data_IF_431544614544
#
_entry.id   IF_431544614544
#
_cell.length_a   1.000
_cell.length_b   1.000
_cell.length_c   1.000
_cell.angle_alpha   90.00
_cell.angle_beta   90.00
_cell.angle_gamma   90.00
#
_symmetry.space_group_name_H-M   'P 1'
#
loop_
_entity.id
_entity.type
_entity.pdbx_description
1 polymer ?
#
# COMPACT_ATOMS: atom_id res chain seq x y z
N UNK A 1 34.87 -4.59 13.57
CA UNK A 1 34.69 -3.52 13.30
C UNK A 1 32.87 -4.85 12.00
N UNK A 2 32.02 -5.08 12.48
CA UNK A 2 30.52 -5.07 11.41
C UNK A 2 30.13 -4.56 12.01
N UNK A 3 28.71 -3.91 11.23
CA UNK A 3 27.72 -2.88 11.44
C UNK A 3 26.77 -4.04 11.18
N UNK A 4 26.04 -3.96 12.08
CA UNK A 4 24.45 -4.52 12.04
C UNK A 4 23.57 -4.33 10.75
N UNK A 5 22.89 -5.41 10.39
CA UNK A 5 21.10 -5.16 10.58
C UNK A 5 20.88 -6.35 9.16
N UNK A 6 20.04 -7.45 9.96
CA UNK A 6 19.53 -8.04 8.48
C UNK A 6 18.30 -8.47 9.85
N UNK A 7 17.37 -7.73 10.85
CA UNK A 7 16.16 -7.75 11.04
C UNK A 7 14.75 -7.70 10.04
N UNK A 8 15.04 -8.70 9.10
CA UNK A 8 13.84 -8.95 8.54
C UNK A 8 12.31 -9.11 9.46
N UNK A 9 12.07 -7.76 9.77
CA UNK A 9 10.64 -7.31 10.62
C UNK A 9 9.43 -8.17 9.77
N UNK A 10 9.10 -9.11 9.90
CA UNK A 10 7.98 -9.64 9.37
C UNK A 10 6.80 -9.14 9.72
N UNK A 11 5.60 -8.35 9.25
CA UNK A 11 4.55 -7.84 10.37
C UNK A 11 4.10 -8.44 11.12
N UNK A 12 5.00 -8.41 12.37
CA UNK A 12 4.18 -8.70 13.69
C UNK A 12 2.56 -8.44 12.92
N UNK A 13 1.85 -9.19 13.34
CA UNK A 13 0.15 -9.14 12.75
C UNK A 13 -0.48 -8.98 14.36
N UNK A 14 -1.42 -7.35 14.08
CA UNK A 14 -1.99 -6.62 15.04
C UNK A 14 -0.97 -5.20 15.36
N UNK A 15 -0.57 -4.82 14.64
CA UNK A 15 -0.12 -3.37 15.07
C UNK A 15 -1.37 -2.12 14.99
N UNK A 16 -2.22 -2.18 14.03
CA UNK A 16 -3.43 -1.59 13.91
C UNK A 16 -4.23 -1.61 13.79
N UNK A 17 -5.90 -1.31 14.34
CA UNK A 17 -7.15 -1.62 13.86
C UNK A 17 -7.38 -1.54 12.47
N UNK A 18 -8.36 -2.04 12.00
CA UNK A 18 -8.68 -2.13 10.66
C UNK A 18 -9.44 -0.94 10.41
N UNK A 19 -9.56 0.47 11.09
CA UNK A 19 -10.04 1.36 10.76
C UNK A 19 -8.80 1.91 10.48
N UNK A 20 -7.87 1.94 11.54
CA UNK A 20 -6.64 2.88 11.32
C UNK A 20 -5.72 2.22 9.97
N UNK A 21 -6.10 0.94 9.34
CA UNK A 21 -5.49 0.75 8.25
C UNK A 21 -5.83 1.54 7.33
N UNK A 22 -7.51 1.45 7.30
CA UNK A 22 -7.99 2.14 6.28
C UNK A 22 -8.04 4.05 5.93
N UNK A 23 -8.03 4.43 7.26
CA UNK A 23 -7.72 5.60 7.12
C UNK A 23 -6.17 5.99 6.84
N UNK A 24 -4.69 5.26 7.34
CA UNK A 24 -3.79 5.03 6.68
C UNK A 24 -3.96 5.06 5.07
N UNK A 25 -4.61 4.01 4.94
CA UNK A 25 -4.58 4.07 2.73
C UNK A 25 -5.24 4.73 2.54
N UNK A 26 -6.44 5.25 3.32
CA UNK A 26 -7.04 6.62 1.96
C UNK A 26 -6.32 8.16 2.32
N UNK A 27 -5.45 7.91 3.53
CA UNK A 27 -4.39 9.22 3.58
C UNK A 27 -3.68 9.11 2.32
N UNK A 28 -2.71 8.05 2.38
CA UNK A 28 -1.62 8.23 1.31
C UNK A 28 -2.17 7.91 0.04
N UNK A 29 -3.34 7.21 -0.57
CA UNK A 29 -4.08 6.97 -1.79
C UNK A 29 -4.41 8.58 -2.03
N UNK A 30 -4.67 9.44 -1.52
CA UNK A 30 -5.63 10.35 -1.79
C UNK A 30 -4.54 11.68 -2.34
N UNK A 31 -3.82 11.51 -2.08
CA UNK A 31 -2.66 12.07 -2.53
C UNK A 31 -2.20 11.72 -4.46
N UNK A 32 -2.59 10.74 -4.84
CA UNK A 32 -2.33 10.50 -6.04
C UNK A 32 -3.80 10.64 -7.22
N UNK A 33 -4.18 12.12 -7.68
CA UNK A 33 -4.67 12.42 -8.24
C UNK A 33 -5.00 11.15 -9.36
N UNK A 34 -4.38 10.95 -9.97
CA UNK A 34 -4.57 9.08 -10.81
C UNK A 34 -3.05 8.21 -10.81
N UNK A 35 -3.81 7.19 -10.86
CA UNK A 35 -2.45 6.29 -10.78
C UNK A 35 -3.20 4.88 -11.49
N UNK A 36 -1.88 5.38 -12.57
CA UNK A 36 -2.42 4.36 -13.67
C UNK A 36 -1.96 2.66 -13.59
N UNK A 37 -2.74 2.01 -14.17
CA UNK A 37 -2.86 0.54 -13.97
C UNK A 37 -1.97 0.07 -14.67
N UNK A 38 -0.90 -0.78 -14.45
CA UNK A 38 0.18 -1.71 -15.09
C UNK A 38 -1.26 -2.67 -16.36
N UNK A 39 -0.36 -2.51 -17.72
CA UNK A 39 -0.93 -3.70 -18.41
C UNK A 39 -2.45 -2.91 -19.01
N UNK A 40 -2.75 -2.16 -18.87
CA UNK A 40 -4.26 -2.00 -19.07
C UNK A 40 -4.30 -0.56 -19.45
N UNK A 41 -4.48 0.01 -20.41
CA UNK A 41 -4.82 1.97 -20.37
C UNK A 41 -5.88 2.43 -20.01
N UNK A 42 -5.74 2.12 -18.10
CA UNK A 42 -7.02 2.86 -17.27
C UNK A 42 -6.05 3.00 -16.33
N UNK A 43 -6.50 4.18 -15.52
CA UNK A 43 -6.24 5.32 -14.80
C UNK A 43 -7.81 5.05 -13.68
N UNK A 44 -6.95 4.83 -12.26
CA UNK A 44 -8.25 5.19 -11.65
C UNK A 44 -7.34 5.88 -10.40
N UNK A 45 -8.40 6.88 -9.92
CA UNK A 45 -8.40 8.00 -8.64
C UNK A 45 -7.53 7.03 -7.45
N UNK A 46 -6.88 7.92 -6.69
CA UNK A 46 -6.18 7.35 -5.26
C UNK A 46 -7.18 6.76 -4.51
N UNK A 47 -8.78 7.92 -4.31
CA UNK A 47 -9.35 7.84 -2.93
C UNK A 47 -10.78 6.52 -3.69
N UNK A 48 -10.53 6.32 -5.25
CA UNK A 48 -11.21 4.92 -5.89
C UNK A 48 -10.56 3.27 -5.31
N UNK A 49 -9.28 3.61 -5.82
CA UNK A 49 -8.39 2.70 -5.22
C UNK A 49 -8.35 2.21 -4.08
N UNK A 50 -8.49 3.71 -3.06
CA UNK A 50 -8.44 3.02 -1.73
C UNK A 50 -9.63 2.48 -0.94
N UNK A 51 -10.73 2.79 -1.60
CA UNK A 51 -12.04 2.13 -1.46
C UNK A 51 -11.97 0.78 -1.77
N UNK A 52 -11.82 0.31 -3.31
CA UNK A 52 -11.61 -1.01 -3.76
C UNK A 52 -10.67 -2.47 -3.26
N UNK A 53 -9.64 -1.40 -2.83
CA UNK A 53 -8.66 -2.26 -1.69
C UNK A 53 -9.45 -2.86 -0.83
N UNK A 54 -10.05 -1.50 0.04
CA UNK A 54 -10.59 -1.67 1.58
C UNK A 54 -11.83 -2.87 1.19
N UNK A 55 -12.25 -2.68 0.27
CA UNK A 55 -13.53 -3.46 0.03
C UNK A 55 -12.94 -5.03 -0.44
N UNK A 56 -12.02 -4.91 -0.93
CA UNK A 56 -11.49 -6.18 -1.95
C UNK A 56 -10.90 -7.31 -1.44
N UNK A 57 -10.03 -6.52 -0.17
CA UNK A 57 -8.84 -7.26 0.23
C UNK A 57 -8.90 -7.43 2.48
N UNK A 58 -8.52 -8.63 2.65
CA UNK A 58 -8.77 -8.62 4.05
C UNK A 58 -8.03 -8.09 4.66
N UNK A 59 -8.30 -7.55 6.05
CA UNK A 59 -6.89 -6.43 6.93
C UNK A 59 -5.67 -6.83 6.96
N UNK A 60 -5.16 -8.52 6.97
CA UNK A 60 -3.95 -8.62 6.62
C UNK A 60 -3.53 -8.81 5.44
N UNK A 61 -3.55 -7.94 4.64
CA UNK A 61 -3.30 -7.45 3.31
C UNK A 61 -3.35 -6.33 3.08
N UNK A 62 -3.97 -5.67 3.44
CA UNK A 62 -4.27 -4.00 4.08
C UNK A 62 -2.92 -3.82 4.50
N UNK A 63 -2.81 -4.39 6.04
CA UNK A 63 -1.56 -3.94 6.73
C UNK A 63 -0.66 -4.59 6.20
N UNK A 64 -0.67 -5.38 5.30
CA UNK A 64 0.93 -5.71 4.57
C UNK A 64 0.88 -4.76 3.67
N UNK A 65 0.02 -4.04 2.87
CA UNK A 65 0.29 -2.86 1.65
C UNK A 65 0.76 -1.58 2.62
N UNK A 66 0.10 -1.11 3.58
CA UNK A 66 0.26 -0.28 4.34
C UNK A 66 1.79 -0.28 5.04
N UNK A 67 2.46 -1.04 5.81
CA UNK A 67 3.78 -1.68 5.96
C UNK A 67 5.19 -1.57 4.68
N UNK A 68 4.26 -2.05 3.27
CA UNK A 68 5.21 -1.91 1.92
C UNK A 68 5.29 -0.12 1.89
N UNK A 69 4.76 0.45 2.03
CA UNK A 69 4.34 1.63 2.09
C UNK A 69 5.17 2.73 2.72
N UNK A 70 4.84 1.98 3.96
CA UNK A 70 5.64 3.12 5.44
C UNK A 70 7.75 2.83 5.13
N UNK A 71 7.73 1.05 4.90
CA UNK A 71 9.02 1.17 4.08
C UNK A 71 9.32 1.76 2.90
N UNK A 72 8.84 2.15 2.32
CA UNK A 72 9.11 2.56 1.37
C UNK A 72 9.41 4.21 1.68
N UNK A 73 8.39 4.73 2.17
CA UNK A 73 8.62 6.17 2.74
C UNK A 73 9.61 6.55 3.44
N UNK A 74 10.13 5.63 4.46
CA UNK A 74 11.51 5.41 4.98
C UNK A 74 12.92 5.59 4.51
N UNK A 75 12.52 4.93 3.24
CA UNK A 75 14.03 5.01 2.40
C UNK A 75 13.41 6.56 1.19
N UNK A 76 12.67 7.30 1.42
CA UNK A 76 12.56 8.49 0.42
C UNK A 76 11.71 7.77 -0.63
N UNK A 77 11.59 6.44 -0.66
CA UNK A 77 11.07 6.01 -2.20
C UNK A 77 9.57 6.02 -2.80
N UNK A 78 10.01 6.53 -3.93
CA UNK A 78 8.11 6.42 -4.38
C UNK A 78 7.25 5.26 -4.00
N UNK A 79 6.24 5.83 -3.26
CA UNK A 79 5.30 4.67 -3.11
C UNK A 79 4.02 4.32 -3.93
N UNK A 80 3.94 5.57 -5.11
CA UNK A 80 2.76 5.52 -6.29
C UNK A 80 2.89 3.75 -6.73
N UNK A 81 4.58 2.99 -6.84
CA UNK A 81 4.88 1.91 -8.07
C UNK A 81 4.13 1.00 -7.20
N UNK A 82 4.15 0.98 -5.62
CA UNK A 82 3.67 -0.14 -5.02
C UNK A 82 2.29 -0.46 -5.12
N UNK A 83 1.01 1.22 -5.44
CA UNK A 83 -0.21 1.02 -5.75
C UNK A 83 -0.60 0.98 -6.87
N UNK A 84 0.35 1.42 -8.42
CA UNK A 84 0.11 0.35 -9.53
C UNK A 84 -0.04 -1.07 -9.40
N UNK A 85 1.33 -1.88 -9.02
CA UNK A 85 1.03 -3.39 -8.49
C UNK A 85 -0.01 -3.83 -7.88
N UNK A 86 -0.82 -3.21 -6.88
CA UNK A 86 -2.40 -3.62 -6.17
C UNK A 86 -3.10 -3.25 -7.19
N UNK A 87 -3.02 -2.30 -7.80
CA UNK A 87 -4.06 -1.33 -8.78
C UNK A 87 -4.41 -2.71 -10.16
N UNK A 88 -3.28 -3.32 -10.27
CA UNK A 88 -2.94 -4.57 -11.60
C UNK A 88 -3.42 -5.93 -10.63
N UNK A 89 -3.33 -5.94 -9.47
CA UNK A 89 -3.54 -7.72 -8.95
C UNK A 89 -5.20 -7.33 -8.49
N UNK A 90 -5.46 -6.48 -8.61
CA UNK A 90 -7.02 -6.20 -8.52
C UNK A 90 -7.93 -6.35 -9.69
N UNK A 91 -7.03 -5.85 -11.06
CA UNK A 91 -8.33 -6.00 -12.25
C UNK A 91 -7.64 -7.11 -13.00
N UNK A 92 -8.70 -8.16 -12.78
CA UNK A 92 -8.60 -9.40 -14.04
C UNK A 92 -9.04 -9.40 -15.41
#
# INVERSE_FOLDING_TARGET
MIKNTSSTNSPTSNRYSTDTLHQMLNNELSKFKHIKVPNIDHSISGPELASWLIDSLPPKEIEKLVYLVNQAKKRSSNTKPIFQTAAAALIK
#
